data_IF_827457794295
#
_entry.id   IF_827457794295
#
_cell.length_a   1.000
_cell.length_b   1.000
_cell.length_c   1.000
_cell.angle_alpha   90.00
_cell.angle_beta   90.00
_cell.angle_gamma   90.00
#
_symmetry.space_group_name_H-M   'P 1'
#
loop_
_entity.id
_entity.type
_entity.pdbx_description
1 polymer ?
#
# COMPACT_ATOMS: atom_id res chain seq x y z
N UNK A 1 -7.16 9.85 3.78
CA UNK A 1 -7.39 8.06 3.64
C UNK A 1 -5.90 7.50 2.65
N UNK A 2 -5.71 8.62 2.17
CA UNK A 2 -4.09 8.05 1.49
C UNK A 2 -3.29 7.79 2.55
N UNK A 3 -3.02 8.36 3.69
CA UNK A 3 -2.36 7.90 4.96
C UNK A 3 -2.54 7.18 5.45
N UNK A 4 -3.96 6.39 5.71
CA UNK A 4 -4.14 5.13 6.14
C UNK A 4 -3.79 4.06 5.01
N UNK A 5 -4.18 4.54 3.69
CA UNK A 5 -4.06 3.06 2.67
C UNK A 5 -2.46 3.20 2.81
N UNK A 6 -1.49 3.93 2.25
CA UNK A 6 0.12 3.67 2.57
C UNK A 6 0.03 2.85 3.70
N UNK A 7 -0.75 3.10 5.00
CA UNK A 7 -0.22 1.88 6.10
C UNK A 7 -0.49 0.32 6.16
N UNK A 8 -1.95 0.42 4.92
CA UNK A 8 -2.29 -0.76 5.01
C UNK A 8 -1.49 -1.65 4.00
N UNK A 9 -0.84 -0.75 3.06
CA UNK A 9 -0.02 -1.28 1.86
C UNK A 9 1.27 -1.87 2.87
N UNK A 10 2.26 -0.91 3.90
CA UNK A 10 3.28 -1.59 4.53
C UNK A 10 2.96 -3.00 5.60
N UNK A 11 1.68 -3.15 6.43
CA UNK A 11 1.10 -4.15 7.11
C UNK A 11 0.95 -4.93 5.99
N UNK A 12 0.44 -4.76 4.85
CA UNK A 12 0.76 -5.90 4.23
C UNK A 12 1.51 -6.73 3.54
N UNK A 13 2.54 -6.37 2.73
CA UNK A 13 4.22 -6.40 2.91
C UNK A 13 4.78 -7.16 4.12
N UNK A 14 4.37 -6.49 5.29
CA UNK A 14 5.13 -7.08 6.04
C UNK A 14 4.53 -8.30 7.07
N UNK A 15 2.94 -9.17 6.29
CA UNK A 15 2.17 -10.01 6.70
C UNK A 15 2.79 -11.13 5.57
N UNK A 16 3.24 -10.66 4.35
CA UNK A 16 4.11 -11.62 2.89
C UNK A 16 5.47 -12.01 3.84
N UNK A 17 5.87 -10.96 4.09
CA UNK A 17 7.65 -11.09 4.82
C UNK A 17 7.47 -11.89 5.59
N UNK A 18 6.41 -11.31 7.10
CA UNK A 18 6.37 -12.69 8.13
C UNK A 18 5.99 -14.51 7.47
N UNK A 19 4.74 -14.17 6.78
CA UNK A 19 4.48 -15.66 6.15
C UNK A 19 5.58 -16.60 5.60
N UNK A 20 6.76 -15.46 5.20
CA UNK A 20 8.01 -16.15 4.89
C UNK A 20 8.97 -16.38 5.23
N UNK A 21 8.62 -16.61 6.79
CA UNK A 21 9.77 -16.43 7.81
C UNK A 21 11.24 -15.26 7.70
N UNK A 22 10.83 -13.91 7.22
CA UNK A 22 11.21 -12.45 7.36
C UNK A 22 10.91 -11.55 8.23
N UNK A 23 11.13 -12.00 9.29
CA UNK A 23 10.68 -10.76 10.46
C UNK A 23 11.62 -9.38 10.14
N UNK A 24 12.81 -9.84 9.65
CA UNK A 24 14.23 -8.76 9.67
C UNK A 24 13.68 -7.72 8.99
N UNK A 25 12.87 -8.55 7.93
CA UNK A 25 12.72 -7.52 6.60
C UNK A 25 11.51 -6.85 6.66
N UNK A 26 10.50 -7.68 7.35
CA UNK A 26 8.89 -7.05 7.54
C UNK A 26 8.83 -5.99 8.80
N UNK A 27 10.01 -6.05 9.36
CA UNK A 27 9.88 -5.43 10.87
C UNK A 27 9.98 -3.55 10.50
N UNK A 28 10.78 -2.94 9.36
CA UNK A 28 10.72 -1.78 8.84
C UNK A 28 9.61 -1.33 8.75
N UNK A 29 8.81 -1.94 7.62
CA UNK A 29 7.54 -2.13 7.50
C UNK A 29 6.26 -2.14 8.40
N UNK A 30 6.15 -2.47 9.49
CA UNK A 30 5.65 -2.01 10.67
C UNK A 30 5.70 -1.08 11.28
N UNK A 31 7.09 -0.78 11.31
CA UNK A 31 7.55 0.90 11.61
C UNK A 31 7.24 1.72 10.87
N UNK A 32 7.37 1.89 9.45
CA UNK A 32 6.93 3.15 8.70
C UNK A 32 5.42 3.43 9.05
N UNK A 33 4.33 2.74 9.09
CA UNK A 33 3.03 3.31 10.03
C UNK A 33 3.52 4.40 11.29
N UNK A 34 4.26 4.04 12.42
CA UNK A 34 4.19 5.04 13.52
C UNK A 34 5.13 6.00 12.93
N UNK A 35 6.23 5.27 12.46
CA UNK A 35 6.96 6.80 12.46
C UNK A 35 7.13 7.78 11.99
N UNK A 36 5.95 7.62 10.91
CA UNK A 36 6.41 8.68 9.16
C UNK A 36 4.94 8.78 9.00
N UNK A 37 3.73 8.13 9.51
CA UNK A 37 2.00 8.36 9.05
C UNK A 37 1.23 8.83 9.97
N UNK A 38 1.84 8.22 11.14
CA UNK A 38 0.80 8.27 12.32
C UNK A 38 0.60 10.11 13.00
N UNK A 39 1.49 10.90 12.81
CA UNK A 39 1.46 11.98 13.37
C UNK A 39 0.65 12.85 12.28
N UNK A 40 0.54 12.52 10.82
CA UNK A 40 0.06 12.97 9.77
C UNK A 40 -1.44 12.78 10.02
N UNK A 41 -2.18 11.63 10.50
CA UNK A 41 -3.48 11.18 10.60
C UNK A 41 -3.95 11.60 12.06
N UNK A 42 -3.67 11.67 13.09
CA UNK A 42 -3.98 12.06 14.38
C UNK A 42 -5.01 13.44 14.31
N UNK A 43 -4.68 14.12 13.83
CA UNK A 43 -5.76 15.38 14.05
C UNK A 43 -7.05 14.90 13.40
N UNK A 44 -6.99 14.08 12.27
CA UNK A 44 -7.97 13.64 11.24
C UNK A 44 -8.78 12.77 11.86
N UNK A 45 -8.05 12.20 13.10
CA UNK A 45 -8.73 11.03 13.68
C UNK A 45 -9.44 11.42 14.79
N UNK A 46 -8.86 12.39 15.61
CA UNK A 46 -9.97 13.21 16.62
C UNK A 46 -11.20 14.06 15.98
N UNK A 47 -11.05 14.50 15.20
CA UNK A 47 -12.10 15.27 14.58
C UNK A 47 -12.99 13.94 14.01
N UNK A 48 -12.89 13.09 14.00
CA UNK A 48 -14.14 11.84 13.25
C UNK A 48 -13.98 11.09 14.33
N UNK A 49 -13.83 11.66 16.04
CA UNK A 49 -13.80 10.33 16.98
C UNK A 49 -13.32 9.31 16.93
N UNK A 50 -12.55 9.18 16.13
CA UNK A 50 -12.12 7.62 15.62
C UNK A 50 -10.87 7.44 17.21
N UNK A 51 -11.08 6.40 17.83
CA UNK A 51 -10.03 6.35 18.75
C UNK A 51 -8.60 5.67 18.46
N UNK A 52 -7.87 6.37 19.19
CA UNK A 52 -6.40 6.47 18.81
C UNK A 52 -5.94 4.66 18.21
N UNK A 53 -4.70 4.03 17.57
CA UNK A 53 -4.34 3.06 17.45
C UNK A 53 -2.66 2.98 17.19
N UNK A 54 -2.23 4.23 18.12
CA UNK A 54 -0.88 4.20 17.86
C UNK A 54 -0.19 3.00 18.82
N UNK A 55 -0.86 2.76 20.02
CA UNK A 55 -0.63 1.89 20.90
C UNK A 55 -0.50 0.76 20.25
N UNK A 56 -1.36 0.27 19.18
CA UNK A 56 -1.73 -1.05 18.63
C UNK A 56 -0.41 -1.19 17.59
N UNK A 57 -0.24 -0.07 16.89
CA UNK A 57 1.32 -0.39 15.96
C UNK A 57 2.10 -0.49 16.68
N UNK A 58 2.94 0.59 17.60
CA UNK A 58 3.80 0.33 19.02
C UNK A 58 4.22 -1.13 19.46
N UNK A 59 3.00 -1.36 19.74
CA UNK A 59 3.02 -2.98 20.63
C UNK A 59 3.69 -4.40 19.24
N UNK A 60 2.96 -4.05 18.53
CA UNK A 60 3.58 -4.97 17.36
C UNK A 60 4.69 -4.46 16.85
N UNK A 61 5.03 -3.46 16.67
CA UNK A 61 6.51 -3.06 16.06
C UNK A 61 7.53 -3.68 17.21
N UNK A 62 7.44 -3.01 18.71
CA UNK A 62 8.29 -3.69 19.86
C UNK A 62 8.53 -5.55 19.73
N UNK A 63 7.12 -6.41 19.41
CA UNK A 63 7.24 -7.75 20.04
C UNK A 63 7.92 -8.06 18.26
N UNK A 64 7.86 -7.50 17.30
CA UNK A 64 8.10 -8.03 16.23
C UNK A 64 10.41 -7.73 16.44
N UNK A 65 10.67 -6.50 16.89
CA UNK A 65 11.96 -6.28 17.17
C UNK A 65 12.10 -7.06 18.27
N UNK A 66 11.79 -7.23 19.53
CA UNK A 66 12.01 -7.80 20.63
C UNK A 66 11.98 -9.70 20.78
N UNK A 67 10.70 -10.41 19.77
CA UNK A 67 10.45 -11.46 19.94
C UNK A 67 9.83 -11.71 18.93
N UNK A 68 10.58 -11.94 17.34
CA UNK A 68 9.80 -11.86 16.12
C UNK A 68 9.19 -13.21 15.98
N UNK A 69 9.46 -14.24 16.47
CA UNK A 69 8.82 -15.87 16.54
C UNK A 69 8.06 -15.64 17.53
N UNK A 70 7.17 -14.70 18.47
CA UNK A 70 6.45 -14.92 19.58
C UNK A 70 5.10 -15.37 18.51
N UNK A 71 4.15 -16.33 19.44
CA UNK A 71 3.57 -16.81 18.35
C UNK A 71 1.96 -15.87 18.32
N UNK A 72 2.19 -14.38 19.07
CA UNK A 72 1.54 -13.19 19.15
C UNK A 72 1.19 -12.81 18.00
N UNK A 73 2.15 -12.34 17.08
CA UNK A 73 2.93 -11.69 16.04
C UNK A 73 1.72 -11.40 15.31
N UNK A 74 1.59 -12.97 14.67
CA UNK A 74 -0.07 -12.69 13.45
C UNK A 74 -1.10 -12.11 14.24
N UNK A 75 -1.28 -12.31 15.56
CA UNK A 75 -2.63 -11.65 15.73
C UNK A 75 -2.47 -10.09 16.38
N UNK A 76 -1.26 -9.81 16.90
CA UNK A 76 -0.99 -8.35 16.66
C UNK A 76 -0.67 -7.76 15.53
N UNK A 77 -0.16 -8.04 14.44
CA UNK A 77 -0.60 -7.83 12.97
C UNK A 77 -1.50 -7.87 12.58
N UNK A 78 -2.78 -8.62 13.18
CA UNK A 78 -4.26 -8.83 12.81
C UNK A 78 -5.11 -7.86 13.07
N UNK A 79 -4.60 -7.18 14.33
CA UNK A 79 -5.36 -6.09 15.39
C UNK A 79 -4.69 -4.88 14.84
N UNK A 80 -3.62 -4.76 14.24
CA UNK A 80 -2.65 -3.79 13.39
C UNK A 80 -4.00 -2.75 12.09
N UNK A 81 -4.16 -3.85 11.29
CA UNK A 81 -4.57 -4.03 10.11
C UNK A 81 -5.93 -3.54 10.59
N UNK A 82 -6.96 -4.45 11.50
CA UNK A 82 -8.09 -3.92 11.91
C UNK A 82 -8.24 -2.45 12.51
N UNK A 83 -7.33 -1.98 12.94
CA UNK A 83 -6.89 -0.64 13.51
C UNK A 83 -7.26 -0.06 12.42
N UNK A 84 -6.62 -0.22 11.51
CA UNK A 84 -6.50 0.50 9.99
C UNK A 84 -7.62 0.64 9.45
N UNK A 85 -8.00 -0.38 9.32
CA UNK A 85 -9.42 -0.87 8.39
C UNK A 85 -11.02 -0.05 9.13
N UNK A 86 -10.82 -0.20 10.48
CA UNK A 86 -11.83 0.63 11.40
C UNK A 86 -11.66 2.17 10.97
N UNK A 87 -10.47 3.03 11.02
CA UNK A 87 -10.10 4.06 10.92
C UNK A 87 -10.58 4.56 9.26
N UNK A 88 -10.28 3.64 8.32
CA UNK A 88 -10.84 3.87 7.42
C UNK A 88 -12.44 4.04 7.20
N UNK A 89 -12.96 2.85 7.77
CA UNK A 89 -14.38 3.02 8.12
C UNK A 89 -14.98 4.39 8.71
N UNK A 90 -14.43 5.67 9.49
CA UNK A 90 -14.85 6.79 9.54
C UNK A 90 -15.32 7.60 8.42
N UNK A 91 -14.97 7.28 7.26
CA UNK A 91 -14.85 7.55 5.65
C UNK A 91 -16.44 6.57 5.93
N UNK A 92 -17.96 7.67 5.04
CA UNK A 92 -19.07 6.94 5.19
C UNK A 92 -18.75 5.99 3.22
N UNK A 93 -19.09 4.96 4.00
CA UNK A 93 -19.30 3.90 2.38
C UNK A 93 -19.48 4.31 1.42
N UNK A 94 -20.36 5.27 1.35
CA UNK A 94 -20.81 5.98 0.24
C UNK A 94 -19.95 6.65 -0.81
N UNK A 95 -19.12 7.70 0.03
CA UNK A 95 -17.73 8.37 -0.21
C UNK A 95 -16.40 7.18 -0.71
N UNK A 96 -16.37 6.15 0.01
CA UNK A 96 -15.63 4.98 0.01
C UNK A 96 -15.95 4.31 -1.37
N UNK A 97 -16.88 3.94 -1.65
CA UNK A 97 -16.97 3.16 -2.26
C UNK A 97 -17.35 4.86 -3.96
N UNK A 98 -16.98 5.67 -3.76
CA UNK A 98 -17.04 6.81 -4.94
C UNK A 98 -15.77 6.17 -5.80
N UNK A 99 -15.92 6.04 -7.13
CA UNK A 99 -14.86 6.12 -8.51
C UNK A 99 -14.43 7.61 -8.05
N UNK A 100 -14.45 8.90 -8.19
CA UNK A 100 -13.62 10.01 -7.82
C UNK A 100 -13.04 9.48 -6.32
N UNK A 101 -13.15 9.38 -5.14
CA UNK A 101 -12.48 9.15 -4.47
C UNK A 101 -12.56 8.14 -3.91
N UNK A 102 -12.09 6.76 -4.36
CA UNK A 102 -11.49 5.76 -4.72
C UNK A 102 -10.08 6.05 -6.07
N UNK A 103 -10.64 6.78 -6.99
CA UNK A 103 -9.54 6.64 -7.43
C UNK A 103 -8.46 8.07 -7.21
N UNK A 104 -8.31 8.92 -6.32
CA UNK A 104 -7.90 9.86 -5.93
C UNK A 104 -6.82 9.40 -5.09
N UNK A 105 -7.14 8.13 -4.05
CA UNK A 105 -6.11 7.57 -3.32
C UNK A 105 -5.56 6.46 -3.62
N UNK A 106 -6.09 5.81 -4.69
CA UNK A 106 -5.38 5.00 -5.75
C UNK A 106 -4.48 5.07 -6.73
N UNK A 107 -4.27 6.51 -7.52
CA UNK A 107 -3.34 7.34 -7.66
C UNK A 107 -2.39 7.91 -7.20
N UNK A 108 -2.19 8.02 -5.52
CA UNK A 108 -1.95 8.73 -4.92
C UNK A 108 -0.84 7.61 -4.26
N UNK A 109 -1.38 6.52 -4.19
CA UNK A 109 -0.69 5.21 -3.64
C UNK A 109 0.46 4.86 -4.84
N UNK A 110 -0.23 4.87 -6.38
CA UNK A 110 0.98 4.19 -7.41
C UNK A 110 2.15 5.49 -7.36
N UNK A 111 1.55 6.54 -7.54
CA UNK A 111 2.63 8.10 -7.31
C UNK A 111 3.86 7.65 -6.35
N UNK A 112 3.36 7.09 -5.13
CA UNK A 112 4.42 6.98 -3.86
C UNK A 112 4.74 5.44 -4.37
N UNK A 113 4.24 4.57 -4.80
CA UNK A 113 5.14 2.91 -5.22
C UNK A 113 6.16 3.35 -6.72
N UNK A 114 5.75 4.56 -7.52
CA UNK A 114 6.58 4.68 -8.25
C UNK A 114 8.12 5.47 -8.04
N UNK A 115 8.14 6.31 -7.03
CA UNK A 115 8.63 7.23 -5.99
C UNK A 115 9.32 5.84 -5.04
N UNK A 116 9.45 4.79 -4.58
CA UNK A 116 9.85 3.70 -3.96
C UNK A 116 10.58 2.82 -4.91
N UNK A 117 10.12 2.46 -5.63
CA UNK A 117 10.63 2.01 -6.69
C UNK A 117 11.96 2.34 -7.47
N UNK A 118 11.73 3.30 -7.70
CA UNK A 118 13.24 4.43 -8.09
C UNK A 118 14.04 4.27 -7.25
N UNK A 119 13.66 4.98 -5.89
CA UNK A 119 14.72 4.67 -4.98
C UNK A 119 15.09 3.66 -5.07
N UNK A 120 14.63 2.58 -4.88
CA UNK A 120 15.08 1.08 -4.68
C UNK A 120 16.27 0.38 -5.37
N UNK A 121 16.49 1.28 -6.72
CA UNK A 121 16.83 0.99 -7.53
C UNK A 121 18.55 1.82 -7.69
N UNK A 122 19.72 1.27 -8.03
CA UNK A 122 20.76 2.10 -8.40
C UNK A 122 21.85 1.40 -8.73
N UNK A 123 22.33 1.37 -10.24
CA UNK A 123 23.01 0.84 -11.35
C UNK A 123 22.53 -0.44 -11.71
N UNK A 124 20.93 -0.38 -12.08
CA UNK A 124 20.64 -1.81 -12.70
C UNK A 124 20.53 -3.24 -11.42
N UNK A 125 20.77 -2.41 -10.51
CA UNK A 125 20.22 -3.67 -8.99
C UNK A 125 19.62 -2.59 -8.46
N UNK A 126 18.98 -3.77 -7.44
CA UNK A 126 18.16 -3.44 -6.10
C UNK A 126 18.53 -3.20 -4.89
N UNK A 127 18.91 -2.46 -4.54
CA UNK A 127 20.03 -1.64 -3.39
C UNK A 127 19.17 -1.16 -2.08
N UNK A 128 18.37 -0.70 -2.59
CA UNK A 128 17.12 -0.68 -0.94
C UNK A 128 15.93 -2.11 -0.98
N UNK A 129 16.14 -2.72 -0.62
CA UNK A 129 15.35 -4.01 -0.73
C UNK A 129 13.65 -2.99 0.25
N UNK A 130 14.20 -2.19 1.28
CA UNK A 130 12.66 -1.80 2.11
C UNK A 130 12.01 -0.79 1.21
N UNK A 131 12.71 -0.09 0.05
CA UNK A 131 12.00 0.46 -0.97
C UNK A 131 10.93 -0.19 -1.77
N UNK A 132 11.28 -1.34 -2.41
CA UNK A 132 11.20 -2.12 -2.71
C UNK A 132 9.91 -2.96 -2.59
N UNK A 133 10.13 -3.20 -1.32
CA UNK A 133 8.99 -3.95 -0.84
C UNK A 133 7.70 -2.86 0.35
N UNK A 134 8.14 -1.55 0.24
CA UNK A 134 6.59 -0.47 0.44
C UNK A 134 6.19 -0.32 -1.03
N UNK A 135 6.72 -0.21 -2.09
CA UNK A 135 6.22 0.03 -3.41
C UNK A 135 5.70 -0.88 -3.68
N UNK A 136 6.03 -2.40 -3.33
CA UNK A 136 4.77 -3.24 -3.66
C UNK A 136 3.52 -3.36 -2.78
N UNK A 137 3.71 -3.38 -1.61
CA UNK A 137 2.82 -3.16 -0.51
C UNK A 137 2.03 -2.38 -1.22
N UNK A 138 2.41 -0.79 -1.31
CA UNK A 138 1.65 -0.15 -2.06
C UNK A 138 0.48 0.06 -3.29
N UNK A 139 1.40 -0.85 -4.33
CA UNK A 139 0.11 -1.38 -5.66
C UNK A 139 -0.33 -2.50 -5.32
N UNK A 140 0.14 -3.53 -4.03
CA UNK A 140 -0.95 -4.43 -3.88
C UNK A 140 -2.70 -3.64 -3.39
N UNK A 141 -2.22 -2.89 -2.73
CA UNK A 141 -3.43 -1.87 -1.91
C UNK A 141 -4.18 -1.15 -3.19
N UNK A 142 -3.05 -0.44 -3.54
CA UNK A 142 -4.10 -0.33 -4.41
C UNK A 142 -5.04 -0.93 -5.96
N UNK A 143 -4.18 -2.25 -6.27
CA UNK A 143 -5.14 -3.00 -7.16
C UNK A 143 -6.24 -3.58 -6.45
N UNK A 144 -6.28 -3.85 -5.01
CA UNK A 144 -7.72 -4.35 -3.76
C UNK A 144 -8.73 -2.95 -4.25
N UNK A 145 -8.22 -1.84 -4.02
CA UNK A 145 -8.74 -0.40 -4.12
C UNK A 145 -9.42 -0.69 -5.21
N UNK A 146 -9.19 -0.61 -6.23
CA UNK A 146 -9.23 -0.16 -7.57
C UNK A 146 -10.61 -1.63 -8.02
N UNK A 147 -10.35 -2.95 -7.41
CA UNK A 147 -11.32 -4.30 -7.87
C UNK A 147 -12.64 -3.82 -7.03
N UNK A 148 -12.34 -3.00 -5.33
CA UNK A 148 -13.84 -2.63 -4.75
C UNK A 148 -14.49 -1.76 -6.04
N UNK A 149 -14.05 -0.88 -6.87
CA UNK A 149 -15.14 0.04 -7.81
C UNK A 149 -15.10 -0.65 -9.06
N UNK A 150 -14.35 -1.30 -9.50
CA UNK A 150 -13.87 -1.55 -11.10
C UNK A 150 -15.34 -1.62 -11.73
N UNK A 151 -16.51 -2.40 -11.00
CA UNK A 151 -18.25 -2.32 -11.69
C UNK A 151 -18.55 -1.03 -12.08
N UNK A 152 -18.22 -0.11 -11.09
CA UNK A 152 -19.09 1.19 -11.45
C UNK A 152 -18.16 1.94 -12.34
N UNK A 153 -16.65 1.96 -12.69
CA UNK A 153 -16.01 2.51 -13.45
C UNK A 153 -15.98 1.67 -14.85
N UNK A 154 -16.45 0.68 -14.71
CA UNK A 154 -16.52 -0.33 -16.25
C UNK A 154 -17.95 0.32 -16.85
N UNK A 155 -18.81 0.33 -15.97
CA UNK A 155 -20.33 1.57 -16.54
C UNK A 155 -20.44 2.68 -16.74
N UNK A 156 -19.31 3.56 -16.05
CA UNK A 156 -19.18 4.51 -16.18
C UNK A 156 -18.58 4.93 -17.37
N UNK A 157 -17.05 4.15 -17.64
CA UNK A 157 -15.90 3.94 -18.95
C UNK A 157 -15.65 3.03 -19.15
N UNK A 158 -15.65 2.41 -19.84
CA UNK A 158 -15.52 1.07 -20.05
C UNK A 158 -13.87 0.77 -20.63
N UNK A 159 -13.83 1.89 -21.88
CA UNK A 159 -12.18 1.89 -22.20
C UNK A 159 -11.40 1.98 -21.56
N UNK A 160 -11.87 3.09 -20.64
CA UNK A 160 -10.45 3.39 -19.11
C UNK A 160 -10.38 2.21 -18.08
N UNK A 161 -11.50 1.18 -17.96
CA UNK A 161 -11.66 0.91 -16.83
C UNK A 161 -10.34 -0.63 -17.83
N UNK A 162 -11.07 -1.10 -19.12
CA UNK A 162 -9.82 -1.98 -19.60
C UNK A 162 -8.64 -1.46 -19.63
N UNK A 163 -8.74 -0.16 -20.09
CA UNK A 163 -6.68 0.54 -19.95
C UNK A 163 -6.20 0.15 -18.27
N UNK A 164 -6.87 0.75 -17.54
CA UNK A 164 -6.74 0.79 -16.38
C UNK A 164 -6.15 -0.54 -16.17
N UNK A 165 -7.29 -1.81 -16.10
CA UNK A 165 -6.99 -3.33 -15.63
C UNK A 165 -5.23 -3.61 -16.79
N UNK A 166 -5.51 -3.44 -17.72
CA UNK A 166 -4.69 -4.23 -18.19
C UNK A 166 -3.19 -2.87 -18.21
N UNK A 167 -2.84 -1.98 -18.14
CA UNK A 167 -1.88 -1.35 -17.35
C UNK A 167 -1.34 -1.81 -15.76
N UNK A 168 -2.84 -2.63 -14.88
CA UNK A 168 -2.51 -2.80 -13.74
C UNK A 168 -1.41 -4.44 -14.03
N UNK A 169 -2.13 -4.95 -14.47
CA UNK A 169 -1.91 -6.26 -15.11
C UNK A 169 -0.44 -6.40 -15.41
N UNK A 170 -0.10 -5.65 -15.81
CA UNK A 170 1.79 -5.28 -16.48
C UNK A 170 2.67 -4.66 -15.14
N UNK A 171 1.98 -3.77 -14.25
CA UNK A 171 2.69 -3.15 -13.40
C UNK A 171 3.41 -3.99 -12.47
N UNK A 172 1.76 -4.65 -11.96
CA UNK A 172 2.46 -5.43 -10.54
C UNK A 172 3.66 -6.47 -10.67
N UNK A 173 3.82 -7.29 -12.75
CA UNK A 173 5.04 -7.94 -12.73
C UNK A 173 6.79 -7.35 -12.45
N UNK A 174 6.59 -5.78 -11.96
CA UNK A 174 7.43 -5.67 -11.56
C UNK A 174 7.83 -6.03 -10.26
N UNK A 175 7.09 -6.23 -9.57
CA UNK A 175 7.47 -7.10 -8.17
C UNK A 175 7.00 -8.77 -7.69
N UNK A 176 7.50 -9.43 -8.50
CA UNK A 176 7.40 -10.73 -8.56
C UNK A 176 7.01 -11.51 -7.21
N UNK A 177 7.81 -10.92 -6.04
CA UNK A 177 8.12 -11.20 -4.50
C UNK A 177 8.56 -10.18 -3.69
N UNK A 178 7.57 -10.07 -2.71
CA UNK A 178 8.09 -9.40 -1.26
C UNK A 178 9.90 -9.54 -1.33
N UNK A 179 10.47 -10.67 -1.38
CA UNK A 179 11.80 -10.85 -1.61
C UNK A 179 11.90 -10.23 -2.54
N UNK A 180 13.29 -9.09 -2.83
CA UNK A 180 13.65 -8.32 -3.38
C UNK A 180 14.27 -8.90 -4.59
N UNK A 181 14.20 -9.36 -5.86
CA UNK A 181 15.31 -9.74 -6.63
C UNK A 181 16.36 -9.07 -7.15
N UNK A 182 17.92 -9.73 -7.32
CA UNK A 182 19.48 -8.56 -7.01
C UNK A 182 19.10 -7.73 -8.08
N UNK A 183 18.11 -7.88 -9.35
CA UNK A 183 17.75 -7.01 -10.54
C UNK A 183 16.17 -6.90 -10.68
N UNK A 184 16.07 -5.65 -10.95
CA UNK A 184 14.90 -5.23 -11.00
C UNK A 184 14.16 -6.09 -12.58
N UNK A 185 13.08 -6.93 -12.40
CA UNK A 185 12.06 -7.08 -13.49
C UNK A 185 12.03 -6.51 -14.40
N UNK A 186 11.54 -5.06 -13.98
CA UNK A 186 11.30 -4.10 -15.10
C UNK A 186 11.95 -2.70 -14.54
N UNK A 187 12.74 -1.99 -15.57
CA UNK A 187 13.58 -0.70 -15.10
C UNK A 187 12.51 0.88 -14.73
N UNK A 188 12.86 1.15 -13.83
CA UNK A 188 12.18 2.75 -13.03
C UNK A 188 11.05 3.40 -13.74
N UNK A 189 11.95 3.34 -15.41
CA UNK A 189 11.02 4.27 -16.72
C UNK A 189 10.09 3.71 -17.17
N UNK A 190 9.94 2.06 -17.30
CA UNK A 190 8.67 1.43 -17.50
C UNK A 190 7.72 1.56 -16.30
N UNK A 191 7.98 1.45 -15.64
CA UNK A 191 6.93 1.48 -13.84
C UNK A 191 6.39 2.87 -14.28
N UNK A 192 7.39 3.88 -13.93
CA UNK A 192 6.67 5.15 -14.09
C UNK A 192 5.85 5.44 -15.46
N UNK A 193 6.15 5.10 -16.10
CA UNK A 193 5.41 4.86 -17.67
C UNK A 193 3.65 4.13 -17.85
N UNK A 194 3.63 3.48 -17.03
CA UNK A 194 2.50 1.98 -16.45
C UNK A 194 1.59 2.72 -15.70
N UNK A 195 2.40 3.72 -14.50
CA UNK A 195 1.70 4.64 -13.52
C UNK A 195 1.45 5.62 -14.39
N UNK A 196 1.85 6.46 -14.75
CA UNK A 196 1.39 7.74 -15.32
C UNK A 196 0.23 7.36 -16.58
N UNK A 197 0.35 6.43 -17.05
CA UNK A 197 -0.80 5.60 -18.07
C UNK A 197 -1.78 5.30 -17.93
N UNK A 198 -1.84 4.79 -16.37
CA UNK A 198 -2.71 4.56 -15.43
C UNK A 198 -3.60 5.85 -14.97
N UNK A 199 -2.97 6.45 -14.20
CA UNK A 199 -3.48 7.71 -13.99
C UNK A 199 -3.89 8.65 -14.54
N UNK A 200 -3.64 8.67 -16.38
CA UNK A 200 -4.49 9.32 -17.35
C UNK A 200 -5.80 8.85 -18.14
N UNK A 201 -5.86 7.64 -17.42
CA UNK A 201 -6.91 6.68 -17.40
C UNK A 201 -7.79 7.05 -16.44
N UNK A 202 -7.65 6.62 -15.17
CA UNK A 202 -8.33 7.23 -13.94
C UNK A 202 -8.83 8.90 -14.37
N UNK A 203 -7.97 10.07 -14.55
CA UNK A 203 -9.01 11.22 -15.22
C UNK A 203 -9.80 10.86 -16.12
N UNK A 204 -9.99 10.05 -16.80
CA UNK A 204 -11.29 10.20 -17.77
C UNK A 204 -12.47 9.34 -16.93
N UNK A 205 -12.24 9.42 -16.07
CA UNK A 205 -13.29 8.62 -14.85
C UNK A 205 -13.81 9.84 -13.44
N UNK A 206 -12.90 10.32 -13.35
CA UNK A 206 -12.82 11.43 -12.33
C UNK A 206 -13.76 12.46 -12.74
#
# INVERSE_FOLDING_TARGET
MTNLSLMKGHLLVAKELLAQGKPDQAEPHIGHPVEEIYSDIEPELQERNVAEFKTTLDGLHDLVQAKPQDPKVNSELQSAMTAVDKAMQAVPAEQRESPQFALKIFNGLLDTAGSEYTAAIANGKITEAIEYQDSRGFVTYADTLYESIESKVSQKSPEAHQAIESNMAQLVKAWPSAIAPAAPVMPPEQVSKLIKTIEQNTQKVL
#
